data_IF_463789201481
#
_entry.id   IF_463789201481
#
_cell.length_a   1.000
_cell.length_b   1.000
_cell.length_c   1.000
_cell.angle_alpha   90.00
_cell.angle_beta   90.00
_cell.angle_gamma   90.00
#
_symmetry.space_group_name_H-M   'P 1'
#
loop_
_entity.id
_entity.type
_entity.pdbx_description
1 polymer ?
#
# COMPACT_ATOMS: atom_id res chain seq x y z
N UNK A 1 10.39 -10.11 5.75
CA UNK A 1 9.72 -8.70 5.88
C UNK A 1 9.57 -8.89 7.42
N UNK A 2 10.87 -7.64 8.15
CA UNK A 2 10.50 -7.52 9.62
C UNK A 2 9.47 -6.82 10.06
N UNK A 3 8.73 -7.44 10.97
CA UNK A 3 7.69 -6.87 11.69
C UNK A 3 6.46 -6.90 11.29
N UNK A 4 5.82 -8.08 10.17
CA UNK A 4 4.60 -8.16 9.11
C UNK A 4 4.26 -9.18 9.98
N UNK A 5 3.27 -9.26 9.73
CA UNK A 5 2.22 -10.80 9.87
C UNK A 5 2.32 -11.85 9.25
N UNK A 6 2.94 -12.99 10.19
CA UNK A 6 3.15 -14.12 9.12
C UNK A 6 1.94 -14.79 8.29
N UNK A 7 1.65 -15.11 7.58
CA UNK A 7 1.18 -15.39 6.47
C UNK A 7 0.45 -17.33 7.05
N UNK A 8 -0.09 -17.41 7.71
CA UNK A 8 -0.68 -18.94 7.94
C UNK A 8 -1.05 -20.13 7.13
N UNK A 9 -1.92 -19.14 5.73
CA UNK A 9 -2.45 -20.26 4.91
C UNK A 9 -2.74 -19.25 3.55
N UNK A 10 -2.28 -20.22 2.15
CA UNK A 10 -2.83 -19.15 1.05
C UNK A 10 -3.74 -19.94 0.64
N UNK A 11 -4.45 -19.83 -0.32
CA UNK A 11 -5.41 -20.59 -0.97
C UNK A 11 -5.75 -19.98 -2.08
N UNK A 12 -5.79 -20.98 -3.56
CA UNK A 12 -6.11 -20.41 -4.49
C UNK A 12 -7.66 -21.03 -4.77
N UNK A 13 -8.41 -20.29 -4.07
CA UNK A 13 -10.09 -20.55 -4.29
C UNK A 13 -10.40 -19.82 -5.77
N UNK A 14 -10.94 -20.68 -6.70
CA UNK A 14 -11.26 -20.37 -7.95
C UNK A 14 -12.88 -19.43 -8.00
N UNK A 15 -12.37 -18.29 -7.34
CA UNK A 15 -13.49 -17.15 -7.48
C UNK A 15 -13.61 -15.91 -7.95
N UNK A 16 -14.55 -15.10 -7.62
CA UNK A 16 -13.88 -13.49 -8.39
C UNK A 16 -12.77 -12.94 -8.35
N UNK A 17 -11.80 -13.07 -7.55
CA UNK A 17 -10.72 -13.36 -6.82
C UNK A 17 -9.89 -14.29 -6.88
N UNK A 18 -8.64 -14.25 -7.83
CA UNK A 18 -7.76 -15.45 -8.32
C UNK A 18 -7.06 -15.91 -7.05
N UNK A 19 -6.90 -15.78 -5.86
CA UNK A 19 -6.44 -16.04 -4.94
C UNK A 19 -6.78 -15.04 -3.49
N UNK A 20 -6.72 -16.22 -2.09
CA UNK A 20 -7.11 -15.16 -1.11
C UNK A 20 -5.78 -15.65 0.33
N UNK A 21 -5.31 -14.39 0.56
CA UNK A 21 -4.31 -14.88 1.25
C UNK A 21 -4.83 -14.29 2.47
N UNK A 22 -4.88 -15.52 3.94
CA UNK A 22 -5.56 -14.96 5.32
C UNK A 22 -3.97 -14.50 5.97
N UNK A 23 -4.56 -13.44 6.86
CA UNK A 23 -2.93 -12.83 7.76
C UNK A 23 -3.39 -13.51 9.04
N UNK A 24 -2.85 -13.98 9.74
CA UNK A 24 -2.95 -14.34 11.26
C UNK A 24 -2.19 -12.90 12.51
N UNK A 25 -3.16 -11.54 12.33
CA UNK A 25 -2.43 -10.73 12.76
C UNK A 25 -2.50 -11.09 14.52
N UNK A 26 -1.08 -10.55 15.12
CA UNK A 26 -0.80 -10.70 16.40
C UNK A 26 -1.97 -10.16 17.67
N UNK A 27 -2.09 -11.05 18.44
CA UNK A 27 -2.77 -10.51 19.35
C UNK A 27 -3.02 -9.29 20.20
N UNK A 28 -1.77 -8.63 20.51
CA UNK A 28 -1.12 -6.94 20.53
C UNK A 28 -1.66 -6.07 19.49
N UNK A 29 -1.81 -6.50 18.25
CA UNK A 29 -2.03 -5.55 17.49
C UNK A 29 -3.68 -5.30 16.95
N UNK A 30 -4.46 -6.95 17.62
CA UNK A 30 -5.58 -6.64 17.41
C UNK A 30 -6.49 -5.86 18.65
N UNK A 31 -5.28 -6.02 19.71
CA UNK A 31 -5.59 -5.31 20.32
C UNK A 31 -5.49 -3.77 20.81
N UNK A 32 -4.36 -3.27 20.72
CA UNK A 32 -3.44 -2.19 20.31
C UNK A 32 -4.32 -1.00 19.50
N UNK A 33 -4.40 -1.69 18.33
CA UNK A 33 -5.15 -1.01 17.04
C UNK A 33 -3.97 -0.10 16.39
N UNK A 34 -2.46 0.06 16.83
CA UNK A 34 -1.22 0.48 16.58
C UNK A 34 -0.23 -0.05 15.70
N UNK A 35 -0.40 0.78 14.60
CA UNK A 35 0.86 0.40 13.53
C UNK A 35 1.46 1.21 13.03
N UNK A 36 3.32 0.73 13.11
CA UNK A 36 4.15 1.33 12.76
C UNK A 36 3.87 1.17 11.45
N UNK A 37 5.18 2.39 11.07
CA UNK A 37 5.47 3.03 9.07
C UNK A 37 5.52 2.03 8.76
N UNK A 38 6.67 0.80 9.22
CA UNK A 38 7.29 -0.80 8.29
C UNK A 38 6.34 -1.20 8.33
N UNK A 39 5.36 -1.88 8.94
CA UNK A 39 4.41 -2.58 9.22
C UNK A 39 3.41 -1.50 7.96
N UNK A 40 3.11 -0.38 7.47
CA UNK A 40 2.01 0.06 6.44
C UNK A 40 2.59 -0.63 5.51
N UNK A 41 3.99 -0.09 5.30
CA UNK A 41 5.09 -0.18 4.11
C UNK A 41 4.94 -1.59 3.39
N UNK A 42 5.31 -2.68 4.45
CA UNK A 42 4.68 -4.42 4.56
C UNK A 42 4.04 -4.79 4.04
N UNK A 43 2.62 -4.19 4.37
CA UNK A 43 1.09 -4.40 4.15
C UNK A 43 1.14 -3.87 2.68
N UNK A 44 1.70 -2.98 1.96
CA UNK A 44 1.55 -2.26 0.90
C UNK A 44 2.36 -3.23 -0.05
N UNK A 45 3.77 -3.48 0.41
CA UNK A 45 4.37 -5.02 -0.56
C UNK A 45 3.75 -5.76 -0.91
N UNK A 46 3.31 -6.45 0.01
CA UNK A 46 2.65 -8.12 0.02
C UNK A 46 1.51 -7.44 -1.22
N UNK A 47 0.34 -6.90 -0.43
CA UNK A 47 -0.42 -6.44 -1.82
C UNK A 47 0.23 -6.12 -3.41
N UNK A 48 0.82 -5.71 -3.36
CA UNK A 48 1.75 -5.65 -4.65
C UNK A 48 2.52 -6.82 -5.51
N UNK A 49 3.30 -7.95 -4.40
CA UNK A 49 3.74 -9.14 -4.60
C UNK A 49 3.30 -9.85 -5.46
N UNK A 50 1.61 -10.42 -5.69
CA UNK A 50 1.37 -11.17 -6.73
C UNK A 50 1.65 -9.81 -8.30
N UNK A 51 1.48 -9.26 -8.68
CA UNK A 51 1.53 -8.26 -9.52
C UNK A 51 3.35 -8.51 -9.88
N UNK A 52 3.98 -8.23 -9.10
CA UNK A 52 5.29 -8.16 -8.99
C UNK A 52 5.54 -9.86 -9.59
N UNK A 53 5.25 -10.79 -8.78
CA UNK A 53 5.63 -12.16 -9.24
C UNK A 53 5.41 -12.78 -10.30
N UNK A 54 4.26 -12.14 -11.08
CA UNK A 54 3.71 -12.45 -12.62
C UNK A 54 4.38 -11.53 -13.77
N UNK A 55 4.63 -10.36 -13.45
CA UNK A 55 5.88 -9.57 -14.11
C UNK A 55 7.58 -10.27 -14.26
N UNK A 56 7.86 -10.72 -12.97
CA UNK A 56 8.53 -11.73 -12.80
C UNK A 56 8.66 -13.16 -13.68
N UNK A 57 7.84 -13.89 -13.42
CA UNK A 57 7.77 -15.12 -14.28
C UNK A 57 7.39 -15.11 -15.34
N UNK A 58 6.57 -13.88 -16.09
CA UNK A 58 5.63 -14.20 -17.21
C UNK A 58 6.34 -13.04 -18.12
N UNK A 59 6.65 -11.90 -17.70
CA UNK A 59 7.31 -10.93 -18.14
C UNK A 59 6.68 -9.50 -18.52
N UNK A 60 6.93 -8.64 -19.02
CA UNK A 60 6.02 -7.40 -19.19
C UNK A 60 4.86 -7.03 -19.84
N UNK A 61 4.86 -8.07 -20.67
CA UNK A 61 4.00 -8.30 -21.74
C UNK A 61 2.64 -9.07 -21.36
N UNK A 62 3.05 -9.82 -20.29
CA UNK A 62 1.48 -10.54 -19.91
C UNK A 62 0.88 -10.23 -18.34
N UNK A 63 1.23 -9.51 -18.24
CA UNK A 63 0.66 -9.13 -16.63
C UNK A 63 -0.85 -8.54 -16.69
N UNK A 64 -1.17 -9.67 -15.28
CA UNK A 64 -2.67 -10.10 -15.50
C UNK A 64 -3.25 -8.48 -14.92
N UNK A 65 -5.05 -8.47 -15.58
CA UNK A 65 -6.03 -7.26 -14.84
C UNK A 65 -6.47 -7.86 -13.53
N UNK A 66 -6.06 -9.04 -13.17
CA UNK A 66 -6.42 -9.62 -11.49
C UNK A 66 -5.78 -9.13 -10.61
N UNK A 67 -4.99 -8.22 -10.89
CA UNK A 67 -4.35 -7.61 -9.74
C UNK A 67 -5.11 -6.01 -9.22
N UNK A 68 -5.98 -5.91 -9.77
CA UNK A 68 -6.97 -4.40 -9.36
C UNK A 68 -6.94 -4.55 -8.13
N UNK A 69 -7.45 -5.49 -7.78
CA UNK A 69 -8.10 -5.55 -6.02
C UNK A 69 -7.10 -5.13 -4.82
N UNK A 70 -5.51 -5.60 -5.36
CA UNK A 70 -4.48 -5.45 -4.69
C UNK A 70 -4.12 -3.59 -5.02
N UNK A 71 -4.06 -3.30 -6.36
CA UNK A 71 -4.01 -1.49 -6.39
C UNK A 71 -4.74 -0.92 -5.60
N UNK A 72 -6.19 -1.05 -5.20
CA UNK A 72 -7.11 -0.34 -4.36
C UNK A 72 -7.03 -0.46 -3.09
N UNK A 73 -6.27 -1.73 -2.89
CA UNK A 73 -5.93 -1.56 -1.37
C UNK A 73 -4.58 -0.95 -1.28
N UNK A 74 -3.88 -1.36 -1.81
CA UNK A 74 -2.30 -0.15 -1.50
C UNK A 74 -2.99 0.96 -1.68
N UNK A 75 -3.76 1.56 -2.51
CA UNK A 75 -4.01 3.06 -2.83
C UNK A 75 -4.71 3.88 -1.30
N UNK A 76 -5.79 2.72 -0.42
CA UNK A 76 -6.53 2.89 0.35
C UNK A 76 -5.32 3.22 1.45
N UNK A 77 -4.50 1.99 1.81
CA UNK A 77 -3.62 2.11 2.98
C UNK A 77 -2.25 3.33 2.65
N UNK A 78 -1.82 3.81 1.66
CA UNK A 78 -0.85 4.70 0.86
C UNK A 78 -1.45 6.07 1.62
N UNK A 79 -3.28 6.32 1.26
CA UNK A 79 -3.92 7.38 2.19
C UNK A 79 -4.31 7.83 3.42
N UNK A 80 -4.40 6.20 4.21
CA UNK A 80 -4.51 6.45 5.47
C UNK A 80 -2.77 7.02 5.94
N UNK A 81 -1.85 5.81 5.45
CA UNK A 81 -0.05 6.50 5.64
C UNK A 81 0.09 8.32 5.88
N UNK A 82 -0.51 8.72 4.60
CA UNK A 82 -0.19 10.00 4.66
C UNK A 82 -1.62 10.59 5.30
N UNK A 83 -2.12 10.61 4.89
CA UNK A 83 -3.84 12.12 5.66
C UNK A 83 -3.85 11.58 6.90
N UNK A 84 -3.63 10.60 7.23
CA UNK A 84 -4.39 9.56 8.60
C UNK A 84 -2.92 10.41 9.84
N UNK A 85 -1.87 9.34 9.25
CA UNK A 85 -0.59 9.03 10.27
C UNK A 85 0.24 10.28 9.85
N UNK A 86 0.08 11.05 9.07
CA UNK A 86 1.35 12.10 8.19
C UNK A 86 2.71 11.54 8.12
N UNK A 87 3.04 10.43 8.11
CA UNK A 87 4.15 9.25 8.45
C UNK A 87 5.05 10.05 6.49
N UNK A 88 4.24 11.07 5.79
CA UNK A 88 4.93 11.44 4.77
C UNK A 88 5.91 12.44 4.97
N UNK A 89 7.26 12.37 5.14
CA UNK A 89 8.60 13.21 5.30
C UNK A 89 8.15 14.81 4.53
N UNK A 90 7.52 14.55 3.34
CA UNK A 90 7.26 16.07 2.61
C UNK A 90 6.19 16.77 2.71
N UNK A 91 5.06 15.95 3.54
CA UNK A 91 3.72 16.56 4.26
C UNK A 91 3.52 17.05 5.59
N UNK A 92 4.66 16.05 6.34
CA UNK A 92 4.93 16.44 7.48
C UNK A 92 3.51 15.77 8.36
N UNK A 93 3.89 15.35 9.68
CA UNK A 93 3.01 14.87 10.56
C UNK A 93 1.68 16.46 10.30
N UNK A 94 0.72 16.24 9.66
CA UNK A 94 -0.49 16.69 9.24
C UNK A 94 -1.43 15.55 8.98
N UNK A 95 -2.45 16.16 9.86
CA UNK A 95 -3.71 14.90 9.54
C UNK A 95 -4.64 15.72 8.57
N UNK A 96 -4.77 15.35 7.15
CA UNK A 96 -5.29 16.13 6.07
C UNK A 96 -6.67 15.37 6.17
N UNK A 97 -7.37 15.01 6.90
CA UNK A 97 -8.64 14.14 7.22
C UNK A 97 -9.73 14.82 7.57
N UNK A 98 -10.35 15.77 6.79
CA UNK A 98 -11.79 16.20 6.86
C UNK A 98 -12.39 15.13 6.16
N UNK A 99 -13.15 14.55 7.24
CA UNK A 99 -14.37 14.10 7.29
C UNK A 99 -15.29 14.64 8.46
N UNK A 100 -16.04 15.73 8.41
CA UNK A 100 -17.21 16.32 8.87
C UNK A 100 -17.47 17.63 9.20
N UNK A 101 -16.74 18.43 8.43
CA UNK A 101 -17.09 19.82 8.81
C UNK A 101 -17.29 20.79 7.29
N UNK A 102 -18.53 21.30 6.75
CA UNK A 102 -18.88 22.41 5.97
C UNK A 102 -18.14 22.74 5.28
N UNK A 103 -17.71 22.75 3.76
CA UNK A 103 -17.22 23.08 2.77
C UNK A 103 -17.07 24.22 2.43
N UNK A 104 -17.27 25.62 3.34
CA UNK A 104 -17.58 27.09 3.24
C UNK A 104 -15.85 28.18 3.20
N UNK A 105 -15.38 27.15 4.10
CA UNK A 105 -13.95 27.89 4.41
C UNK A 105 -12.48 27.24 4.21
N UNK A 106 -12.86 25.88 3.15
CA UNK A 106 -11.34 25.62 3.58
C UNK A 106 -11.18 25.11 1.86
N UNK A 107 -11.72 25.75 0.97
CA UNK A 107 -11.45 25.61 -0.33
C UNK A 107 -10.58 26.53 -1.30
N UNK A 108 -9.58 27.15 -0.13
CA UNK A 108 -9.04 28.38 -0.93
C UNK A 108 -7.46 27.66 -0.64
N UNK A 109 -7.21 26.66 0.43
CA UNK A 109 -6.25 26.09 0.91
C UNK A 109 -6.29 24.53 0.39
N UNK A 110 -7.08 24.28 -0.53
CA UNK A 110 -7.01 22.24 -0.56
C UNK A 110 -6.91 22.28 -2.19
N UNK A 111 -6.43 23.39 -3.17
CA UNK A 111 -6.05 23.30 -4.12
C UNK A 111 -4.26 22.57 -4.71
N UNK A 112 -3.62 23.41 -3.68
CA UNK A 112 -2.44 23.08 -3.27
C UNK A 112 -1.86 22.08 -2.22
N UNK A 113 -2.81 22.46 -1.28
CA UNK A 113 -2.55 20.86 -0.78
C UNK A 113 -2.56 19.48 -1.10
N UNK A 114 -3.86 19.17 -1.74
CA UNK A 114 -4.47 18.25 -2.60
C UNK A 114 -3.45 17.51 -3.44
N UNK A 115 -3.03 18.66 -4.50
CA UNK A 115 -2.07 18.23 -5.46
C UNK A 115 -0.55 17.76 -5.10
N UNK A 116 -0.15 18.30 -3.46
CA UNK A 116 0.81 18.09 -2.84
C UNK A 116 1.12 16.77 -2.09
N UNK A 117 -0.17 15.84 -1.89
CA UNK A 117 -0.82 14.77 -1.46
C UNK A 117 -0.83 13.84 -2.29
N UNK A 118 -1.32 14.27 -3.51
CA UNK A 118 -1.46 13.33 -4.83
C UNK A 118 -0.12 13.27 -5.29
N UNK A 119 0.42 14.45 -5.40
CA UNK A 119 2.39 14.08 -5.91
C UNK A 119 3.01 12.72 -4.83
N UNK A 120 2.63 13.05 -3.69
CA UNK A 120 3.32 12.17 -2.60
C UNK A 120 2.89 10.52 -2.82
N UNK A 121 1.37 10.62 -3.07
CA UNK A 121 0.92 9.28 -3.07
C UNK A 121 1.10 8.68 -4.33
N UNK A 122 1.61 8.97 -5.67
CA UNK A 122 2.18 8.46 -6.61
C UNK A 122 3.62 8.47 -6.33
N UNK A 123 4.20 9.88 -5.55
CA UNK A 123 6.29 9.18 -5.42
C UNK A 123 5.96 7.73 -4.81
N UNK A 124 5.38 7.46 -3.24
CA UNK A 124 5.31 6.42 -2.91
C UNK A 124 4.94 5.41 -3.27
N UNK A 125 3.64 5.20 -4.46
CA UNK A 125 3.53 3.86 -5.14
C UNK A 125 4.55 3.27 -5.88
N UNK A 126 5.34 4.63 -6.59
CA UNK A 126 6.10 4.38 -7.57
C UNK A 126 7.17 4.22 -6.68
N UNK A 127 7.87 4.42 -5.57
CA UNK A 127 9.05 3.49 -5.15
C UNK A 127 8.66 2.21 -4.72
N UNK A 128 7.38 2.03 -4.16
CA UNK A 128 7.31 0.77 -3.76
C UNK A 128 7.17 -0.53 -4.77
N UNK A 129 7.02 0.05 -5.78
CA UNK A 129 6.89 -0.62 -7.21
C UNK A 129 7.93 -0.74 -7.87
N UNK A 130 8.71 0.09 -7.81
CA UNK A 130 10.70 0.44 -8.22
C UNK A 130 10.93 -0.78 -7.24
N UNK A 131 11.02 -0.55 -5.84
CA UNK A 131 11.46 -1.23 -4.77
C UNK A 131 11.14 -2.67 -4.89
N UNK A 132 10.03 -3.14 -5.24
CA UNK A 132 10.03 -4.15 -5.28
C UNK A 132 10.47 -5.13 -6.44
N UNK A 133 10.47 -4.41 -7.62
CA UNK A 133 11.28 -4.62 -8.97
C UNK A 133 12.48 -5.06 -8.50
N UNK A 134 13.22 -3.81 -8.06
CA UNK A 134 15.13 -3.72 -8.41
C UNK A 134 15.03 -5.00 -7.03
N UNK A 135 14.32 -5.07 -6.23
CA UNK A 135 14.71 -6.34 -4.66
C UNK A 135 14.67 -7.74 -5.96
N UNK A 136 13.61 -7.85 -6.57
CA UNK A 136 13.62 -9.21 -7.59
C UNK A 136 14.99 -9.34 -8.61
N UNK A 137 15.11 -8.66 -9.37
CA UNK A 137 15.97 -8.46 -10.35
C UNK A 137 17.72 -8.47 -9.45
N UNK A 138 17.63 -8.02 -8.20
CA UNK A 138 19.08 -8.27 -7.48
C UNK A 138 19.05 -9.63 -6.75
N UNK A 139 17.81 -10.55 -6.43
CA UNK A 139 17.69 -11.48 -5.51
C UNK A 139 17.84 -12.68 -7.65
N UNK A 140 17.17 -12.54 -8.52
CA UNK A 140 17.83 -13.24 -9.52
C UNK A 140 19.27 -13.26 -9.74
N UNK A 141 19.30 -12.50 -10.09
CA UNK A 141 21.56 -12.74 -10.31
C UNK A 141 22.09 -12.80 -9.51
N UNK A 142 21.89 -12.94 -8.42
CA UNK A 142 22.70 -13.82 -7.26
C UNK A 142 22.60 -15.41 -6.58
#
# INVERSE_FOLDING_TARGET
>A
MPEYDPVPKISIILGQAGGLKFFAPSEERLESGLYSRSYLENQMDVALSGRVADEVIFGENTVVTGASSDFMQVSRVARQRIERFGFSKKIGQLAVSGAGGNSFLGQQCSKTGECRLENGRMQLLKNIVRGATIWTCVCTSL
#
